data_IF_522119208299
#
_entry.id   IF_522119208299
#
_cell.length_a   1.000
_cell.length_b   1.000
_cell.length_c   1.000
_cell.angle_alpha   90.00
_cell.angle_beta   90.00
_cell.angle_gamma   90.00
#
_symmetry.space_group_name_H-M   'P 1'
#
loop_
_entity.id
_entity.type
_entity.pdbx_description
1 polymer ?
#
# COMPACT_ATOMS: atom_id res chain seq x y z
N UNK A 1 -10.34 69.70 -23.23
CA UNK A 1 -9.75 68.14 -23.09
C UNK A 1 -8.73 67.43 -22.17
N UNK A 2 -9.39 66.83 -21.04
CA UNK A 2 -8.69 66.38 -20.13
C UNK A 2 -8.98 65.03 -19.64
N UNK A 3 -7.82 63.80 -20.00
CA UNK A 3 -7.35 62.35 -19.99
C UNK A 3 -7.72 62.38 -18.32
N UNK A 4 -9.13 61.17 -18.47
CA UNK A 4 -9.30 60.54 -17.30
C UNK A 4 -8.76 59.34 -16.79
N UNK A 5 -8.31 58.82 -15.67
CA UNK A 5 -7.42 57.84 -15.64
C UNK A 5 -7.70 56.28 -15.83
N UNK A 6 -7.21 55.69 -16.39
CA UNK A 6 -7.83 54.29 -16.28
C UNK A 6 -7.15 53.55 -15.19
N UNK A 7 -8.43 52.96 -14.33
CA UNK A 7 -8.38 52.34 -12.89
C UNK A 7 -7.91 50.79 -13.03
N UNK A 8 -6.67 50.46 -12.18
CA UNK A 8 -6.13 49.33 -12.21
C UNK A 8 -7.21 48.57 -11.56
N UNK A 9 -7.47 46.67 -12.32
CA UNK A 9 -8.58 46.28 -11.78
C UNK A 9 -7.13 45.03 -11.41
N UNK A 10 -7.05 45.50 -9.49
CA UNK A 10 -6.47 44.52 -8.95
C UNK A 10 -7.10 43.27 -9.11
N UNK A 11 -6.92 42.11 -9.75
CA UNK A 11 -6.87 40.71 -9.56
C UNK A 11 -6.81 40.29 -8.26
N UNK A 12 -8.24 40.27 -7.56
CA UNK A 12 -8.14 39.73 -5.89
C UNK A 12 -7.96 38.04 -6.70
N UNK A 13 -6.67 37.79 -5.99
CA UNK A 13 -6.75 36.05 -5.87
C UNK A 13 -7.96 35.62 -5.12
N UNK A 14 -8.58 35.06 -5.84
CA UNK A 14 -9.79 33.98 -5.11
C UNK A 14 -9.17 33.24 -4.44
N UNK A 15 -9.55 33.12 -2.82
CA UNK A 15 -8.98 31.83 -2.09
C UNK A 15 -10.26 30.73 -2.63
N UNK A 16 -9.33 29.50 -2.58
CA UNK A 16 -10.24 28.72 -2.86
C UNK A 16 -11.50 28.05 -2.20
N UNK A 17 -11.67 28.75 -1.13
CA UNK A 17 -12.73 28.58 -0.11
C UNK A 17 -14.19 29.63 -0.48
N UNK A 18 -14.33 30.41 -1.36
CA UNK A 18 -15.66 31.28 -1.54
C UNK A 18 -16.43 30.58 -2.78
N UNK A 19 -16.69 29.10 -3.03
CA UNK A 19 -17.42 28.57 -3.88
C UNK A 19 -17.53 27.40 -3.38
N UNK A 20 -18.11 26.91 -2.51
CA UNK A 20 -18.41 25.16 -1.83
C UNK A 20 -18.28 24.22 -3.18
N UNK A 21 -19.46 24.29 -4.31
CA UNK A 21 -20.00 23.56 -4.86
C UNK A 21 -18.91 23.19 -6.19
N UNK A 22 -17.79 24.19 -6.18
CA UNK A 22 -16.47 23.94 -7.16
C UNK A 22 -15.16 23.06 -6.47
N UNK A 23 -15.43 23.42 -4.83
CA UNK A 23 -15.05 22.54 -3.74
C UNK A 23 -15.05 20.99 -4.06
N UNK A 24 -16.78 20.85 -3.81
CA UNK A 24 -16.84 19.37 -4.06
C UNK A 24 -16.55 18.78 -5.16
N UNK A 25 -16.97 19.59 -6.47
CA UNK A 25 -16.46 18.85 -8.18
C UNK A 25 -15.07 18.23 -8.11
N UNK A 26 -13.85 19.48 -7.36
CA UNK A 26 -12.55 18.88 -7.56
C UNK A 26 -12.24 17.80 -6.38
N UNK A 27 -12.97 17.67 -5.14
CA UNK A 27 -12.48 16.80 -3.96
C UNK A 27 -12.97 15.32 -5.17
N UNK A 28 -14.11 15.41 -5.58
CA UNK A 28 -14.24 14.29 -6.63
C UNK A 28 -13.48 13.95 -7.38
N UNK A 29 -12.77 15.12 -8.29
CA UNK A 29 -12.36 14.73 -9.26
C UNK A 29 -10.93 13.94 -8.90
N UNK A 30 -10.23 14.92 -7.38
CA UNK A 30 -9.07 13.93 -6.72
C UNK A 30 -9.44 12.25 -6.49
N UNK A 31 -11.02 11.72 -5.99
CA UNK A 31 -11.11 10.58 -5.78
C UNK A 31 -11.30 9.89 -6.90
N UNK A 32 -11.71 10.20 -8.17
CA UNK A 32 -12.41 9.83 -9.44
C UNK A 32 -10.30 9.30 -9.94
N UNK A 33 -9.63 10.27 -10.13
CA UNK A 33 -7.99 10.36 -10.23
C UNK A 33 -7.26 8.93 -9.92
N UNK A 34 -7.57 8.96 -8.19
CA UNK A 34 -7.20 7.99 -7.25
C UNK A 34 -7.81 6.82 -7.68
N UNK A 35 -9.00 6.51 -8.14
CA UNK A 35 -9.79 4.94 -8.14
C UNK A 35 -9.49 4.28 -9.35
N UNK A 36 -9.25 5.34 -10.71
CA UNK A 36 -8.55 4.92 -11.98
C UNK A 36 -7.42 4.23 -12.00
N UNK A 37 -6.14 4.90 -11.28
CA UNK A 37 -4.92 4.51 -11.08
C UNK A 37 -4.59 3.31 -10.04
N UNK A 38 -5.65 3.05 -8.77
CA UNK A 38 -5.84 2.07 -8.38
C UNK A 38 -5.87 0.86 -8.72
N UNK A 39 -7.13 1.15 -10.18
CA UNK A 39 -7.64 0.35 -10.95
C UNK A 39 -6.77 -0.13 -12.02
N UNK A 40 -5.62 0.33 -12.05
CA UNK A 40 -4.36 0.13 -13.58
C UNK A 40 -3.25 -0.92 -12.34
N UNK A 41 -3.32 -0.35 -10.83
CA UNK A 41 -2.53 -1.14 -10.40
C UNK A 41 -2.58 -2.15 -10.08
N UNK A 42 -3.63 -2.59 -9.69
CA UNK A 42 -4.59 -3.81 -9.26
C UNK A 42 -4.80 -4.56 -10.55
N UNK A 43 -4.58 -4.40 -11.72
CA UNK A 43 -4.67 -4.95 -13.24
C UNK A 43 -4.04 -6.70 -13.05
N UNK A 44 -4.98 -7.38 -13.61
CA UNK A 44 -4.40 -8.69 -13.79
C UNK A 44 -4.62 -8.84 -15.55
N UNK A 45 -4.67 -8.44 -16.39
CA UNK A 45 -5.23 -8.63 -17.56
C UNK A 45 -3.69 -8.85 -18.28
N UNK A 46 -3.26 -9.27 -19.69
CA UNK A 46 -1.83 -9.05 -20.41
C UNK A 46 -1.28 -8.10 -20.35
N UNK A 47 -0.16 -7.86 -20.79
CA UNK A 47 0.44 -6.96 -20.35
C UNK A 47 0.05 -6.13 -22.23
N UNK A 48 0.02 -4.74 -22.42
CA UNK A 48 0.39 -4.43 -23.74
C UNK A 48 1.60 -3.98 -24.16
N UNK A 49 2.17 -5.18 -24.70
CA UNK A 49 3.52 -5.10 -25.03
C UNK A 49 4.38 -3.71 -26.09
N UNK A 50 3.00 -3.95 -27.04
CA UNK A 50 3.47 -3.12 -27.86
C UNK A 50 3.58 -1.35 -27.54
N UNK A 51 2.62 -1.03 -26.23
CA UNK A 51 2.91 0.18 -25.82
C UNK A 51 4.26 0.40 -24.58
N UNK A 52 4.30 -0.70 -23.90
CA UNK A 52 4.94 -1.12 -23.18
C UNK A 52 6.59 -0.82 -23.81
N UNK A 53 7.18 -1.83 -24.74
CA UNK A 53 8.01 -1.63 -25.38
C UNK A 53 8.42 -0.28 -26.22
N UNK A 54 7.54 0.65 -26.93
CA UNK A 54 7.68 2.08 -27.54
C UNK A 54 7.88 3.02 -26.48
N UNK A 55 7.62 2.87 -25.21
CA UNK A 55 8.00 3.65 -24.15
C UNK A 55 9.12 3.44 -23.52
N UNK A 56 9.52 2.19 -23.17
CA UNK A 56 11.09 1.65 -22.88
C UNK A 56 11.99 2.30 -24.13
N UNK A 57 11.80 2.26 -25.19
CA UNK A 57 12.61 2.27 -26.24
C UNK A 57 13.12 3.54 -26.41
N UNK A 58 11.79 5.13 -26.23
CA UNK A 58 12.20 6.08 -25.94
C UNK A 58 12.97 6.21 -25.02
N UNK A 59 12.77 6.01 -23.87
CA UNK A 59 13.61 6.15 -22.73
C UNK A 59 15.14 5.35 -22.73
N UNK A 60 15.32 4.69 -23.70
CA UNK A 60 16.59 4.57 -24.22
C UNK A 60 17.29 5.22 -25.16
N UNK A 61 16.34 5.49 -26.08
CA UNK A 61 17.03 6.89 -27.36
C UNK A 61 17.25 8.13 -26.42
N UNK A 62 16.44 8.48 -25.69
CA UNK A 62 16.48 9.95 -24.50
C UNK A 62 17.97 10.01 -24.03
N UNK A 63 18.25 8.62 -23.40
CA UNK A 63 19.31 8.18 -22.79
C UNK A 63 20.80 8.17 -23.23
N UNK A 64 20.84 8.04 -24.34
CA UNK A 64 22.07 8.05 -25.77
C UNK A 64 22.16 6.82 -26.04
N UNK A 65 21.16 5.53 -25.86
CA UNK A 65 21.59 4.39 -26.08
C UNK A 65 20.58 3.53 -27.22
N UNK A 66 21.15 2.69 -27.58
CA UNK A 66 20.10 1.76 -28.82
C UNK A 66 19.16 1.60 -28.23
N UNK A 67 18.13 1.42 -29.60
CA UNK A 67 16.83 0.39 -28.52
C UNK A 67 17.39 -0.99 -28.34
N UNK A 68 16.63 -2.08 -27.57
CA UNK A 68 17.22 -2.89 -26.49
C UNK A 68 16.06 -4.15 -27.29
N UNK A 69 16.97 -5.43 -27.61
CA UNK A 69 15.99 -6.64 -27.69
C UNK A 69 15.05 -6.71 -26.40
N UNK A 70 13.96 -6.46 -26.53
CA UNK A 70 13.32 -7.13 -25.44
C UNK A 70 12.75 -8.59 -24.79
N UNK A 71 12.98 -9.12 -23.67
CA UNK A 71 12.64 -10.02 -23.60
C UNK A 71 11.70 -10.28 -22.47
N UNK A 72 10.93 -10.87 -22.88
CA UNK A 72 9.53 -11.18 -22.32
C UNK A 72 9.86 -12.22 -21.60
N UNK A 73 9.47 -12.57 -20.13
CA UNK A 73 9.42 -13.43 -19.04
C UNK A 73 7.96 -13.71 -18.07
N UNK A 74 7.28 -14.42 -17.88
CA UNK A 74 5.72 -14.81 -17.07
C UNK A 74 5.90 -14.17 -16.16
N UNK A 75 6.84 -13.78 -15.40
CA UNK A 75 6.58 -13.19 -13.97
C UNK A 75 7.90 -11.94 -13.44
N UNK A 76 7.71 -11.55 -12.56
CA UNK A 76 9.21 -10.99 -11.66
C UNK A 76 10.30 -11.45 -11.25
N UNK A 77 9.46 -13.33 -10.42
CA UNK A 77 10.52 -14.07 -10.44
C UNK A 77 11.19 -14.84 -11.29
N UNK A 78 10.54 -14.80 -12.68
CA UNK A 78 11.20 -15.98 -14.03
C UNK A 78 12.17 -14.38 -14.33
N UNK A 79 12.00 -13.37 -14.28
CA UNK A 79 12.84 -11.99 -14.48
C UNK A 79 14.05 -12.30 -13.70
N UNK A 80 14.12 -11.92 -11.92
CA UNK A 80 15.19 -12.02 -11.53
C UNK A 80 15.77 -13.23 -11.80
N UNK A 81 15.36 -14.55 -12.18
CA UNK A 81 16.13 -15.33 -12.32
C UNK A 81 17.28 -15.60 -13.76
N UNK A 82 16.63 -15.22 -14.61
CA UNK A 82 17.14 -15.07 -16.17
C UNK A 82 18.22 -13.78 -15.78
N UNK A 83 18.02 -12.88 -15.13
CA UNK A 83 19.05 -12.09 -15.08
C UNK A 83 19.89 -12.06 -14.27
N UNK A 84 19.88 -13.50 -13.03
CA UNK A 84 21.26 -14.07 -12.45
C UNK A 84 21.63 -15.28 -13.41
N UNK A 85 21.16 -15.74 -14.43
CA UNK A 85 21.50 -16.78 -14.76
C UNK A 85 22.65 -16.41 -15.52
N UNK A 86 21.77 -15.29 -16.54
CA UNK A 86 22.32 -14.83 -17.63
C UNK A 86 23.52 -13.91 -17.70
N UNK A 87 23.85 -13.33 -16.31
CA UNK A 87 24.72 -12.40 -15.77
C UNK A 87 24.64 -11.07 -16.49
N UNK A 88 22.96 -10.46 -16.20
CA UNK A 88 23.17 -9.38 -16.63
C UNK A 88 23.16 -8.38 -15.44
N UNK A 89 22.81 -8.77 -14.67
CA UNK A 89 23.84 -7.49 -13.28
C UNK A 89 24.70 -7.18 -13.82
N UNK A 90 24.68 -6.04 -14.12
CA UNK A 90 25.68 -4.69 -14.87
C UNK A 90 26.68 -4.76 -13.34
N UNK A 91 27.99 -5.08 -13.38
CA UNK A 91 28.91 -4.22 -12.70
C UNK A 91 29.36 -3.10 -13.30
N UNK A 92 28.50 -2.71 -11.68
CA UNK A 92 28.61 -0.94 -12.07
C UNK A 92 30.38 -0.60 -12.59
N UNK A 93 30.22 -0.12 -13.60
CA UNK A 93 31.55 0.07 -14.26
C UNK A 93 31.93 1.98 -13.76
N UNK A 94 32.66 1.76 -13.17
CA UNK A 94 33.04 3.05 -13.06
C UNK A 94 34.49 3.88 -13.81
N UNK A 95 33.75 4.22 -15.15
CA UNK A 95 34.62 4.94 -15.55
C UNK A 95 34.86 6.28 -14.71
N UNK A 96 36.19 7.02 -14.89
CA UNK A 96 36.01 8.35 -13.95
C UNK A 96 35.24 9.59 -14.10
N UNK A 97 34.36 9.23 -14.97
CA UNK A 97 33.08 10.83 -15.24
C UNK A 97 31.37 10.07 -14.49
N UNK A 98 31.34 8.98 -14.26
CA UNK A 98 30.27 8.32 -13.27
C UNK A 98 29.59 7.23 -13.92
N UNK A 99 28.57 6.72 -13.59
CA UNK A 99 27.55 5.72 -13.61
C UNK A 99 27.30 5.40 -15.09
N UNK A 100 27.70 4.76 -16.01
CA UNK A 100 27.22 4.76 -17.47
C UNK A 100 26.24 3.75 -18.04
N UNK A 101 25.65 2.58 -17.01
CA UNK A 101 24.96 2.41 -17.96
C UNK A 101 23.63 2.23 -18.10
N UNK A 102 22.55 1.52 -18.47
CA UNK A 102 21.60 2.38 -19.08
C UNK A 102 20.65 2.45 -17.74
N UNK A 103 20.53 1.56 -17.09
CA UNK A 103 19.40 2.03 -15.44
C UNK A 103 19.86 3.09 -15.03
N UNK A 104 21.28 3.01 -14.78
CA UNK A 104 21.25 4.41 -13.70
C UNK A 104 21.05 5.92 -14.72
N UNK A 105 21.15 6.05 -15.83
CA UNK A 105 20.77 7.14 -16.92
C UNK A 105 19.07 7.23 -17.00
N UNK A 106 18.45 6.44 -16.85
CA UNK A 106 16.68 6.36 -16.86
C UNK A 106 16.53 6.80 -15.60
N UNK A 107 17.12 6.15 -14.72
CA UNK A 107 17.04 6.51 -13.18
C UNK A 107 17.16 7.99 -12.93
N UNK A 108 18.06 8.62 -13.34
CA UNK A 108 18.80 10.21 -12.91
C UNK A 108 17.66 10.67 -13.88
N UNK A 109 17.26 10.16 -15.05
CA UNK A 109 16.55 10.96 -15.69
C UNK A 109 15.22 11.87 -15.00
N UNK A 110 14.37 10.02 -14.84
CA UNK A 110 13.52 10.21 -14.34
C UNK A 110 13.13 10.97 -12.70
N UNK A 111 14.29 10.93 -12.12
CA UNK A 111 14.45 11.26 -10.88
C UNK A 111 15.08 12.68 -10.72
N UNK A 112 15.57 13.47 -12.30
CA UNK A 112 15.67 14.94 -12.33
C UNK A 112 13.96 15.39 -12.72
N UNK A 113 13.76 14.31 -13.18
CA UNK A 113 12.49 15.77 -14.15
C UNK A 113 11.26 15.58 -12.62
N UNK A 114 11.24 14.57 -11.95
CA UNK A 114 10.40 14.51 -10.34
C UNK A 114 10.85 15.51 -9.81
N UNK A 115 12.20 15.57 -9.54
CA UNK A 115 12.62 16.71 -8.75
C UNK A 115 12.23 18.22 -9.21
N UNK A 116 12.06 18.56 -10.53
CA UNK A 116 11.69 19.39 -11.08
C UNK A 116 10.45 19.99 -10.77
N UNK A 117 9.29 18.99 -11.15
CA UNK A 117 8.05 19.00 -10.69
C UNK A 117 7.31 19.34 -8.96
N UNK A 118 8.25 18.22 -8.45
CA UNK A 118 8.23 18.55 -6.93
C UNK A 118 8.31 19.70 -6.72
N UNK A 119 9.81 20.64 -7.10
CA UNK A 119 9.87 21.87 -6.54
C UNK A 119 9.05 22.89 -7.50
N UNK A 120 8.54 22.56 -8.37
CA UNK A 120 7.19 23.36 -8.57
C UNK A 120 5.76 22.96 -7.83
N UNK A 121 5.57 21.97 -7.66
CA UNK A 121 4.39 22.03 -6.54
C UNK A 121 4.62 22.65 -5.31
N UNK A 122 5.35 22.33 -4.98
CA UNK A 122 6.44 23.19 -3.31
C UNK A 122 5.94 24.54 -3.45
N UNK A 123 6.70 25.21 -4.87
CA UNK A 123 6.35 26.72 -4.77
C UNK A 123 5.07 27.24 -4.77
N UNK A 124 3.84 26.44 -4.92
CA UNK A 124 2.23 26.51 -5.15
C UNK A 124 2.25 26.56 -3.35
N UNK A 125 2.77 26.56 -2.12
CA UNK A 125 2.03 26.35 -0.96
C UNK A 125 1.78 27.80 -0.24
N UNK A 126 0.66 27.45 0.15
CA UNK A 126 -0.07 28.38 0.88
C UNK A 126 0.78 28.39 2.28
N UNK A 127 0.61 29.45 3.26
CA UNK A 127 1.56 29.51 4.72
C UNK A 127 1.03 29.02 5.69
N UNK A 128 0.49 27.91 5.85
CA UNK A 128 0.32 26.96 6.77
C UNK A 128 1.07 26.06 7.32
N UNK A 129 1.29 26.35 9.07
CA UNK A 129 2.30 26.30 9.82
C UNK A 129 2.80 25.05 10.29
N UNK A 130 2.19 24.06 9.47
CA UNK A 130 2.47 22.63 10.06
C UNK A 130 1.46 21.35 8.84
N UNK A 131 2.39 21.55 7.97
CA UNK A 131 1.64 20.60 6.67
C UNK A 131 2.13 18.81 7.21
N UNK A 132 2.49 18.42 8.03
CA UNK A 132 2.66 17.30 8.34
C UNK A 132 1.47 17.32 8.84
N UNK A 133 0.97 18.01 10.20
CA UNK A 133 -0.48 17.58 10.90
C UNK A 133 -1.47 17.86 9.77
N UNK A 134 -1.72 18.43 8.71
CA UNK A 134 -2.91 18.46 7.45
C UNK A 134 -2.91 17.32 6.80
N UNK A 135 -1.70 16.84 6.44
CA UNK A 135 -1.64 15.12 5.96
C UNK A 135 -2.13 14.28 6.92
N UNK A 136 -1.75 14.47 8.32
CA UNK A 136 -2.31 13.48 9.32
C UNK A 136 -4.30 13.39 9.27
N UNK A 137 -4.49 14.90 9.62
CA UNK A 137 -5.61 14.83 9.48
C UNK A 137 -6.23 14.43 8.25
N UNK A 138 -5.56 14.90 7.05
CA UNK A 138 -6.05 14.55 5.77
C UNK A 138 -6.47 12.89 5.95
N UNK A 139 -5.52 12.50 6.06
CA UNK A 139 -5.51 10.34 5.79
C UNK A 139 -6.63 10.24 7.05
N UNK A 140 -6.93 10.34 7.65
CA UNK A 140 -8.35 10.32 8.94
C UNK A 140 -10.00 10.79 8.52
N UNK A 141 -9.87 11.37 7.37
CA UNK A 141 -11.08 11.80 6.86
C UNK A 141 -11.30 12.13 5.47
N UNK A 142 -12.67 12.28 4.66
CA UNK A 142 -12.70 12.27 3.25
C UNK A 142 -11.75 13.46 2.88
N UNK A 143 -11.62 13.77 1.41
CA UNK A 143 -11.48 14.78 0.87
C UNK A 143 -12.58 16.30 0.83
N UNK A 144 -13.28 15.45 1.08
CA UNK A 144 -14.23 16.86 1.21
C UNK A 144 -14.42 17.64 2.49
N UNK A 145 -14.42 16.41 3.77
CA UNK A 145 -14.87 17.01 4.74
C UNK A 145 -13.05 17.38 5.29
N UNK A 146 -11.89 17.01 4.74
CA UNK A 146 -10.69 17.72 4.95
C UNK A 146 -10.78 19.52 4.40
N UNK A 147 -11.70 19.64 2.96
CA UNK A 147 -11.89 20.50 2.53
C UNK A 147 -12.24 22.06 3.48
N UNK A 148 -13.36 21.21 3.95
CA UNK A 148 -14.38 22.02 5.15
C UNK A 148 -13.81 22.32 6.15
N UNK A 149 -12.26 21.66 6.46
CA UNK A 149 -11.64 22.46 7.66
C UNK A 149 -10.24 23.05 7.41
N UNK A 150 -10.11 23.75 5.84
CA UNK A 150 -9.19 24.30 5.34
C UNK A 150 -7.69 23.67 5.39
N UNK A 151 -7.95 22.53 4.97
CA UNK A 151 -6.81 21.47 4.58
C UNK A 151 -6.45 22.04 3.43
N UNK A 152 -5.20 21.98 3.16
CA UNK A 152 -5.01 22.47 1.58
C UNK A 152 -4.95 21.54 0.42
N UNK A 153 -5.37 22.10 -0.54
CA UNK A 153 -5.08 20.81 -1.52
C UNK A 153 -4.57 19.84 -1.96
N UNK A 154 -2.76 20.31 -1.39
CA UNK A 154 -2.31 19.07 -1.32
C UNK A 154 -1.43 18.37 -0.80
N UNK A 155 -1.92 18.69 0.67
CA UNK A 155 -1.89 17.81 1.73
C UNK A 155 -3.41 16.89 1.75
N UNK A 156 -4.28 17.03 0.94
CA UNK A 156 -5.81 16.58 0.65
C UNK A 156 -5.07 15.28 -0.61
N UNK A 157 -4.19 16.01 -0.90
CA UNK A 157 -4.13 14.91 -2.86
C UNK A 157 -2.77 14.08 -2.18
N UNK A 158 -1.65 14.86 -1.07
CA UNK A 158 -0.92 13.85 -0.41
C UNK A 158 -1.73 12.59 0.07
N UNK A 159 -2.44 12.84 0.56
CA UNK A 159 -3.22 11.76 2.03
C UNK A 159 -3.89 10.93 0.33
N UNK A 160 -4.77 11.67 -0.01
CA UNK A 160 -6.20 10.62 -0.70
C UNK A 160 -5.31 10.08 -1.93
N UNK A 161 -4.25 10.58 -2.81
CA UNK A 161 -3.51 10.18 -4.05
C UNK A 161 -2.65 9.13 -3.86
N UNK A 162 -1.31 9.85 -3.07
CA UNK A 162 0.04 9.15 -3.06
C UNK A 162 0.07 8.16 -2.19
N UNK A 163 -0.25 9.01 -0.87
CA UNK A 163 -0.21 8.08 0.19
C UNK A 163 -1.25 6.79 0.16
N UNK A 164 -2.38 6.63 -0.07
CA UNK A 164 -3.24 5.78 -0.29
C UNK A 164 -2.92 4.18 -1.43
N UNK A 165 -2.57 5.21 -2.25
CA UNK A 165 -1.91 4.32 -3.62
C UNK A 165 -0.57 3.59 -3.42
N UNK A 166 0.08 4.63 -2.72
CA UNK A 166 1.65 3.99 -2.72
C UNK A 166 1.30 2.76 -1.21
N UNK A 167 0.32 3.28 -0.26
CA UNK A 167 0.12 1.66 0.66
C UNK A 167 -0.37 0.58 0.05
N UNK A 168 -1.16 0.74 -1.26
CA UNK A 168 -1.88 -0.32 -1.64
C UNK A 168 -1.03 -0.80 -2.57
N UNK A 169 -0.45 -0.21 -3.51
CA UNK A 169 0.57 -0.75 -4.37
C UNK A 169 1.64 -1.04 -4.39
N UNK A 170 2.23 -0.28 -3.64
CA UNK A 170 3.96 -0.21 -3.40
C UNK A 170 4.80 -1.12 -2.15
N UNK A 171 3.55 -0.67 -1.30
CA UNK A 171 4.11 -1.67 -0.05
C UNK A 171 3.20 -2.37 0.37
N UNK A 172 2.03 -2.53 -0.69
CA UNK A 172 1.43 -4.12 -0.90
C UNK A 172 1.84 -5.19 -1.42
N UNK A 173 0.96 -4.43 -2.65
CA UNK A 173 1.39 -5.65 -4.06
C UNK A 173 2.87 -5.69 -4.61
N UNK A 174 3.04 -4.93 -4.53
CA UNK A 174 4.81 -4.95 -4.96
C UNK A 174 5.75 -5.63 -4.08
N UNK A 175 5.70 -5.02 -2.78
CA UNK A 175 6.21 -5.88 -1.47
C UNK A 175 6.09 -7.30 -1.19
N UNK A 176 4.60 -7.45 -1.45
CA UNK A 176 4.59 -8.71 -1.64
C UNK A 176 5.22 -9.81 -2.93
N UNK A 177 4.98 -9.41 -3.83
CA UNK A 177 5.55 -9.99 -4.96
C UNK A 177 7.55 -10.02 -4.72
N UNK A 178 7.79 -8.92 -3.84
CA UNK A 178 9.51 -9.50 -3.83
C UNK A 178 9.78 -10.55 -2.90
N UNK A 179 9.12 -10.58 -2.22
CA UNK A 179 8.84 -12.37 -1.29
C UNK A 179 9.54 -13.58 -2.23
N UNK A 180 8.98 -13.37 -3.38
CA UNK A 180 8.75 -14.55 -4.38
C UNK A 180 10.80 -14.36 -4.62
N UNK A 181 10.98 -13.60 -4.94
CA UNK A 181 12.10 -13.43 -5.74
C UNK A 181 13.60 -13.01 -4.91
N UNK A 182 14.32 -13.28 -5.44
CA UNK A 182 16.01 -12.03 -4.71
C UNK A 182 16.01 -10.79 -5.18
N UNK A 183 16.68 -10.26 -4.58
CA UNK A 183 17.12 -8.85 -4.97
C UNK A 183 18.01 -8.64 -6.50
N UNK A 184 17.30 -7.94 -6.97
CA UNK A 184 18.37 -8.09 -8.29
C UNK A 184 19.15 -6.89 -8.22
N UNK A 185 20.44 -7.45 -8.45
CA UNK A 185 21.55 -6.46 -8.20
C UNK A 185 21.92 -6.55 -9.36
N UNK A 186 23.05 -4.67 -9.28
CA UNK A 186 22.98 -4.22 -10.39
C UNK A 186 22.29 -4.00 -11.41
N UNK A 187 20.97 -4.18 -11.03
CA UNK A 187 19.89 -2.89 -12.42
C UNK A 187 18.77 -2.09 -11.00
N UNK A 188 18.32 -1.38 -11.99
CA UNK A 188 16.99 -0.50 -10.96
C UNK A 188 15.42 -1.70 -11.47
N UNK A 189 14.91 -1.74 -10.43
CA UNK A 189 13.80 -2.39 -10.60
C UNK A 189 12.90 -1.00 -10.78
N UNK A 190 11.76 -1.58 -11.83
CA UNK A 190 10.88 -0.43 -11.69
C UNK A 190 9.72 -1.91 -12.21
N UNK A 191 8.85 -0.78 -11.08
CA UNK A 191 7.35 -1.47 -10.30
C UNK A 191 6.65 -1.76 -11.49
N UNK A 192 6.40 -1.40 -12.51
CA UNK A 192 5.62 -0.88 -14.00
C UNK A 192 4.43 -0.61 -13.11
N UNK A 193 3.08 -0.96 -13.12
CA UNK A 193 1.70 -0.64 -13.06
C UNK A 193 1.96 -0.50 -11.63
N UNK A 194 2.88 -1.00 -10.12
CA UNK A 194 2.64 -0.83 -9.21
C UNK A 194 3.25 0.69 -8.84
N UNK A 195 3.90 1.44 -9.51
CA UNK A 195 4.35 2.90 -9.78
C UNK A 195 3.09 3.93 -9.71
N UNK A 196 1.77 3.53 -9.64
CA UNK A 196 1.01 4.13 -10.26
C UNK A 196 0.68 5.49 -8.75
N UNK A 197 1.08 5.36 -7.87
CA UNK A 197 1.23 6.17 -7.03
C UNK A 197 1.83 7.11 -7.35
N UNK A 198 3.25 7.31 -7.86
CA UNK A 198 3.66 8.30 -8.26
C UNK A 198 3.38 9.21 -9.49
N UNK A 199 2.75 8.37 -10.64
CA UNK A 199 2.11 8.84 -12.18
C UNK A 199 0.38 9.18 -11.92
N UNK A 200 -0.02 9.09 -10.97
CA UNK A 200 -1.48 9.53 -10.44
C UNK A 200 -1.43 11.00 -9.59
N UNK A 201 -0.11 11.02 -8.43
CA UNK A 201 0.21 12.18 -7.90
C UNK A 201 0.47 13.88 -9.22
N UNK A 202 1.35 13.56 -10.05
CA UNK A 202 1.86 14.18 -10.81
C UNK A 202 0.28 14.12 -11.68
N UNK A 203 -0.07 13.44 -12.24
CA UNK A 203 -1.31 13.58 -13.45
C UNK A 203 -2.50 14.63 -12.85
N UNK A 204 -2.47 14.15 -11.08
CA UNK A 204 -3.54 15.17 -10.48
C UNK A 204 -3.49 16.35 -10.73
N UNK A 205 -2.25 16.80 -10.36
CA UNK A 205 -1.81 18.35 -10.62
C UNK A 205 -1.97 18.97 -12.10
N UNK A 206 -1.24 18.04 -13.18
CA UNK A 206 -1.79 18.09 -14.20
C UNK A 206 -2.92 18.30 -14.86
N UNK A 207 -4.12 17.84 -14.37
CA UNK A 207 -5.47 17.52 -15.12
C UNK A 207 -6.04 18.70 -14.13
N UNK A 208 -5.88 18.98 -13.37
CA UNK A 208 -6.64 20.37 -12.66
C UNK A 208 -5.72 21.47 -12.20
N UNK A 209 -4.75 21.83 -12.95
CA UNK A 209 -4.04 22.55 -13.82
C UNK A 209 -3.42 23.44 -12.44
N UNK A 210 -2.78 22.61 -11.45
CA UNK A 210 -2.92 23.03 -10.32
C UNK A 210 -0.97 23.41 -10.28
N UNK A 211 -0.57 22.95 -11.18
CA UNK A 211 0.88 23.15 -11.32
C UNK A 211 0.97 22.69 -13.48
N UNK A 212 1.94 23.85 -13.72
CA UNK A 212 2.45 23.56 -15.25
C UNK A 212 4.23 23.33 -15.59
N UNK A 213 3.94 21.95 -15.78
CA UNK A 213 5.38 21.55 -15.81
C UNK A 213 5.91 21.77 -17.32
N UNK A 214 7.40 21.55 -17.28
CA UNK A 214 8.11 21.44 -18.20
C UNK A 214 7.60 20.32 -19.64
N UNK A 215 7.24 20.62 -21.17
CA UNK A 215 7.06 20.02 -21.74
C UNK A 215 8.33 18.88 -21.53
N UNK A 216 9.68 18.71 -21.43
CA UNK A 216 9.96 17.35 -21.31
C UNK A 216 9.98 16.88 -19.86
N UNK A 217 9.40 17.12 -19.04
CA UNK A 217 8.63 16.63 -17.85
C UNK A 217 7.25 16.02 -18.16
N UNK A 218 6.72 16.82 -18.82
CA UNK A 218 5.52 15.94 -19.12
C UNK A 218 5.58 15.16 -20.05
N UNK A 219 6.43 15.47 -21.17
CA UNK A 219 6.80 14.05 -22.24
C UNK A 219 6.91 12.87 -21.55
N UNK A 220 8.05 12.99 -20.63
CA UNK A 220 8.45 11.77 -19.40
C UNK A 220 7.48 11.06 -18.36
N UNK A 221 6.51 12.45 -18.14
CA UNK A 221 5.52 11.61 -17.08
C UNK A 221 4.42 11.21 -18.00
N UNK A 222 4.00 11.25 -19.27
CA UNK A 222 3.76 10.18 -20.50
C UNK A 222 4.52 8.89 -20.71
N UNK A 223 5.91 8.85 -21.06
CA UNK A 223 6.38 7.81 -20.52
C UNK A 223 5.71 6.62 -19.30
N UNK A 224 5.43 7.23 -18.35
CA UNK A 224 5.40 6.49 -17.15
C UNK A 224 4.46 6.15 -17.01
N UNK A 225 2.90 7.65 -17.63
CA UNK A 225 1.86 6.90 -17.63
C UNK A 225 1.77 5.39 -18.72
N UNK A 226 2.67 5.43 -19.76
CA UNK A 226 1.85 4.40 -20.64
C UNK A 226 2.31 2.96 -20.07
N UNK A 227 4.24 3.00 -19.20
CA UNK A 227 4.30 1.92 -18.72
C UNK A 227 3.48 1.63 -17.41
N UNK A 228 3.45 2.62 -16.55
CA UNK A 228 2.26 2.06 -15.65
C UNK A 228 0.96 1.30 -16.30
N UNK A 229 -0.12 1.67 -17.47
CA UNK A 229 -0.76 1.52 -17.81
C UNK A 229 -0.51 0.18 -18.84
N UNK A 230 0.69 -0.21 -19.13
CA UNK A 230 1.23 -1.10 -20.52
C UNK A 230 1.55 -2.51 -19.56
N UNK A 231 2.08 -2.28 -18.56
CA UNK A 231 3.25 -3.65 -18.50
C UNK A 231 3.47 -3.73 -16.62
N UNK A 232 3.84 -4.77 -16.07
CA UNK A 232 4.20 -5.18 -14.69
C UNK A 232 5.63 -5.17 -14.79
N UNK A 233 6.74 -5.68 -13.94
CA UNK A 233 8.03 -5.13 -13.85
C UNK A 233 8.95 -5.12 -14.79
N UNK A 234 10.03 -4.32 -15.09
CA UNK A 234 10.81 -4.62 -15.68
C UNK A 234 12.26 -4.44 -15.56
N UNK A 235 13.33 -4.08 -16.19
CA UNK A 235 14.39 -3.76 -16.10
C UNK A 235 15.45 -3.57 -17.21
N UNK A 236 16.13 -2.46 -17.14
CA UNK A 236 17.04 -2.15 -18.91
C UNK A 236 18.34 -2.40 -18.02
N UNK A 237 18.92 -3.05 -19.17
CA UNK A 237 20.34 -3.07 -19.45
C UNK A 237 21.08 -3.03 -20.75
N UNK A 238 22.28 -2.25 -20.77
CA UNK A 238 22.69 -1.84 -22.46
C UNK A 238 22.09 -2.26 -23.68
N UNK A 239 21.98 -3.32 -23.72
CA UNK A 239 21.48 -4.02 -24.86
C UNK A 239 20.09 -5.07 -24.79
N UNK A 240 19.74 -5.43 -23.48
CA UNK A 240 18.33 -5.98 -23.44
C UNK A 240 17.50 -5.44 -22.10
N UNK A 241 16.39 -5.57 -22.40
CA UNK A 241 15.29 -4.93 -21.79
C UNK A 241 14.27 -6.07 -20.80
N UNK A 242 14.63 -6.57 -20.10
CA UNK A 242 13.62 -8.08 -19.72
C UNK A 242 12.22 -7.06 -18.96
N UNK A 243 11.39 -7.43 -19.80
CA UNK A 243 9.81 -7.27 -19.30
C UNK A 243 9.23 -8.34 -18.52
N UNK A 244 8.59 -7.89 -17.51
CA UNK A 244 7.79 -9.46 -16.83
C UNK A 244 6.24 -9.09 -16.92
N UNK A 245 5.63 -9.98 -17.42
CA UNK A 245 3.79 -10.37 -17.97
C UNK A 245 3.49 -9.74 -16.44
N UNK A 246 2.16 -9.03 -16.23
CA UNK A 246 1.11 -8.78 -15.45
C UNK A 246 0.67 -10.30 -14.43
N UNK A 247 0.37 -10.57 -13.52
CA UNK A 247 -0.40 -11.30 -13.00
C UNK A 247 -1.25 -11.72 -13.80
N UNK A 248 -1.78 -13.40 -13.62
CA UNK A 248 -3.04 -13.95 -14.17
C UNK A 248 -3.95 -13.62 -13.39
N UNK A 249 -3.86 -13.23 -11.94
CA UNK A 249 -5.25 -13.54 -11.05
C UNK A 249 -4.44 -12.26 -9.64
N UNK A 250 -5.10 -11.19 -9.20
CA UNK A 250 -5.22 -10.52 -8.44
C UNK A 250 -6.30 -9.92 -7.65
N UNK A 251 -6.20 -10.08 -6.15
CA UNK A 251 -7.67 -10.38 -5.36
C UNK A 251 -7.03 -9.06 -4.13
N UNK A 252 -7.41 -8.48 -3.81
CA UNK A 252 -7.66 -7.80 -2.88
C UNK A 252 -9.11 -7.15 -2.20
N UNK A 253 -8.78 -6.44 -0.65
CA UNK A 253 -9.87 -5.86 0.05
C UNK A 253 -9.75 -4.54 0.11
N UNK A 254 -10.82 -4.01 0.67
CA UNK A 254 -10.59 -2.44 1.66
C UNK A 254 -9.91 -2.61 2.62
N UNK A 255 -8.95 -1.88 3.17
CA UNK A 255 -8.38 -1.81 4.67
C UNK A 255 -8.90 -1.37 5.55
N UNK A 256 -9.39 -2.14 6.42
CA UNK A 256 -10.82 -1.30 7.59
C UNK A 256 -9.76 -0.40 8.31
N UNK A 257 -10.64 0.82 8.47
CA UNK A 257 -10.40 2.44 8.90
C UNK A 257 -10.20 2.89 8.16
N UNK A 258 -9.79 2.92 6.96
CA UNK A 258 -9.61 3.56 6.14
C UNK A 258 -10.37 4.66 5.49
N UNK A 259 -9.89 5.46 4.39
CA UNK A 259 -11.07 6.54 4.12
C UNK A 259 -11.08 6.50 2.63
N UNK A 260 -9.58 7.03 2.32
CA UNK A 260 -9.11 6.85 1.05
C UNK A 260 -9.07 5.55 -0.50
N UNK A 261 -9.76 4.50 0.10
CA UNK A 261 -10.03 3.14 -0.37
C UNK A 261 -9.10 2.75 -0.72
N UNK A 262 -8.21 2.60 0.05
CA UNK A 262 -6.53 2.01 0.54
C UNK A 262 -7.05 0.33 0.33
N UNK A 263 -6.16 -0.75 -0.57
CA UNK A 263 -6.26 -1.80 -0.27
C UNK A 263 -5.44 -2.68 0.04
N UNK A 264 -5.46 -3.95 0.90
CA UNK A 264 -4.89 -5.06 0.49
C UNK A 264 -5.11 -6.01 -0.27
N UNK A 265 -3.80 -6.82 -0.30
CA UNK A 265 -4.09 -7.85 -0.87
C UNK A 265 -4.53 -9.14 0.33
N UNK A 266 -5.73 -9.99 -0.52
CA UNK A 266 -6.56 -10.71 0.61
C UNK A 266 -7.47 -11.43 -0.45
N UNK A 267 -7.49 -13.08 -0.39
CA UNK A 267 -7.93 -14.13 -0.81
C UNK A 267 -8.61 -15.03 0.14
N UNK A 268 -10.06 -15.32 0.29
CA UNK A 268 -10.35 -16.24 1.67
C UNK A 268 -10.29 -17.70 1.37
N UNK A 269 -10.14 -18.22 0.05
CA UNK A 269 -10.49 -19.49 -0.49
C UNK A 269 -9.00 -19.79 -1.44
N UNK A 270 -8.24 -19.02 -1.83
CA UNK A 270 -7.41 -19.30 -3.64
C UNK A 270 -6.02 -18.25 -3.02
N UNK A 271 -4.90 -18.13 -3.80
CA UNK A 271 -3.95 -17.34 -3.94
C UNK A 271 -4.76 -15.78 -3.76
N UNK A 272 -4.25 -15.23 -3.41
CA UNK A 272 -4.39 -13.92 -3.56
C UNK A 272 -3.70 -13.34 -4.74
N UNK A 273 -2.53 -13.25 -5.01
CA UNK A 273 -1.93 -13.32 -6.61
C UNK A 273 -1.27 -14.75 -7.17
N UNK A 274 -1.44 -14.86 -8.50
CA UNK A 274 -1.45 -15.22 -9.64
C UNK A 274 -0.11 -15.03 -10.94
N UNK A 275 0.70 -15.53 -11.30
CA UNK A 275 1.65 -15.43 -12.24
C UNK A 275 1.44 -16.53 -13.38
N UNK A 276 1.45 -16.58 -14.75
CA UNK A 276 1.56 -17.59 -15.57
C UNK A 276 2.01 -18.86 -15.25
N UNK A 277 3.46 -18.38 -14.82
CA UNK A 277 4.42 -19.60 -14.68
C UNK A 277 4.16 -20.43 -13.31
N UNK A 278 3.04 -20.54 -12.75
CA UNK A 278 2.51 -20.81 -11.38
C UNK A 278 3.01 -20.17 -10.08
N UNK A 279 4.09 -18.73 -10.19
CA UNK A 279 4.25 -18.25 -9.58
C UNK A 279 2.85 -18.17 -8.55
N UNK A 280 2.58 -18.01 -7.17
CA UNK A 280 1.61 -17.73 -6.52
C UNK A 280 2.27 -17.34 -4.92
N UNK A 281 0.92 -16.14 -4.22
CA UNK A 281 1.44 -16.00 -3.23
C UNK A 281 -0.50 -16.34 -2.52
N UNK A 282 -0.86 -16.96 -1.09
CA UNK A 282 -1.74 -16.76 -0.55
C UNK A 282 -1.39 -15.53 0.64
N UNK A 283 -2.24 -14.76 1.02
CA UNK A 283 -2.30 -13.54 1.48
C UNK A 283 -3.57 -13.52 2.38
N UNK A 284 -3.47 -13.93 3.64
CA UNK A 284 -4.80 -13.38 4.75
C UNK A 284 -4.57 -12.24 5.23
N UNK A 285 -5.90 -11.15 4.58
CA UNK A 285 -5.70 -9.95 5.50
C UNK A 285 -4.48 -9.07 5.19
N UNK A 286 -3.97 -9.06 4.12
CA UNK A 286 -2.45 -8.41 4.18
C UNK A 286 -1.17 -9.15 4.45
N UNK A 287 -1.35 -10.52 5.18
CA UNK A 287 -0.28 -11.17 5.92
C UNK A 287 -0.27 -11.92 4.96
N UNK A 288 1.29 -12.65 3.95
CA UNK A 288 1.71 -13.58 3.04
C UNK A 288 2.00 -14.77 4.61
N UNK A 289 0.63 -16.10 4.35
CA UNK A 289 0.80 -17.08 4.75
C UNK A 289 1.06 -18.56 3.87
N UNK A 290 1.53 -19.46 4.57
CA UNK A 290 1.38 -20.23 3.83
C UNK A 290 0.03 -20.86 3.48
N UNK A 291 0.18 -21.72 2.19
CA UNK A 291 -1.36 -22.12 1.10
C UNK A 291 -2.01 -22.81 2.45
N UNK A 292 -1.62 -23.64 3.02
CA UNK A 292 -2.50 -24.33 3.91
C UNK A 292 -3.33 -23.69 5.15
N UNK A 293 -2.84 -22.27 5.15
CA UNK A 293 -3.87 -21.55 6.22
C UNK A 293 -4.89 -21.37 5.46
N UNK A 294 -5.02 -20.68 3.76
CA UNK A 294 -6.13 -20.20 3.26
C UNK A 294 -6.95 -21.51 2.90
N UNK A 295 -6.36 -23.15 1.94
CA UNK A 295 -6.76 -24.14 1.51
C UNK A 295 -7.24 -24.90 3.04
N UNK A 296 -6.34 -25.10 4.25
CA UNK A 296 -6.68 -26.29 4.66
C UNK A 296 -6.05 -26.35 5.98
N UNK A 297 -6.72 -25.09 7.20
CA UNK A 297 -6.25 -25.05 8.19
C UNK A 297 -6.95 -26.18 9.50
N UNK A 298 -5.51 -26.53 9.98
CA UNK A 298 -6.16 -27.35 11.02
C UNK A 298 -5.39 -27.24 12.40
N UNK A 299 -6.00 -27.30 13.49
CA UNK A 299 -5.26 -26.86 14.80
C UNK A 299 -4.05 -27.97 14.97
N UNK A 300 -3.47 -29.19 14.45
CA UNK A 300 -2.46 -29.57 14.30
C UNK A 300 -1.09 -29.17 13.69
N UNK A 301 -1.82 -28.58 12.67
CA UNK A 301 -0.92 -27.19 11.84
C UNK A 301 -0.13 -25.93 12.61
N UNK A 302 -1.92 -25.82 13.41
CA UNK A 302 -1.53 -24.06 14.12
C UNK A 302 -0.52 -24.10 14.77
N UNK A 303 -0.41 -25.80 16.12
CA UNK A 303 0.33 -25.89 16.76
C UNK A 303 1.66 -26.17 16.75
N UNK A 304 2.02 -26.52 15.23
CA UNK A 304 3.21 -26.54 15.31
C UNK A 304 4.28 -25.42 14.30
N UNK A 305 3.01 -24.57 13.60
CA UNK A 305 3.79 -23.46 13.31
C UNK A 305 4.46 -22.47 14.29
N UNK A 306 5.46 -21.92 14.02
CA UNK A 306 6.14 -21.06 14.76
C UNK A 306 6.12 -19.51 14.39
N UNK A 307 5.85 -19.10 13.70
CA UNK A 307 4.87 -17.65 13.19
C UNK A 307 4.08 -17.25 13.99
N UNK A 308 3.97 -16.66 14.97
CA UNK A 308 2.58 -15.85 15.82
C UNK A 308 1.72 -15.56 14.55
N UNK A 309 1.83 -14.65 13.69
CA UNK A 309 1.30 -14.02 12.81
C UNK A 309 0.21 -15.01 12.04
N UNK A 310 1.15 -15.91 11.30
CA UNK A 310 0.71 -17.17 10.55
C UNK A 310 -0.16 -18.18 10.98
N UNK A 311 -0.17 -18.40 12.95
CA UNK A 311 -0.77 -19.14 13.58
C UNK A 311 -2.27 -18.28 13.71
N UNK A 312 -2.08 -17.24 14.38
CA UNK A 312 -3.30 -15.92 14.17
C UNK A 312 -3.85 -16.41 12.99
N UNK A 313 -3.83 -16.17 11.86
CA UNK A 313 -4.29 -15.95 10.71
C UNK A 313 -5.17 -16.85 10.17
N UNK A 314 -4.39 -18.16 10.43
CA UNK A 314 -5.03 -19.97 10.57
C UNK A 314 -5.99 -19.97 11.71
N UNK A 315 -6.05 -19.56 12.83
CA UNK A 315 -7.18 -19.23 14.09
C UNK A 315 -8.53 -18.53 13.46
N UNK A 316 -7.88 -17.29 13.01
CA UNK A 316 -8.50 -16.39 13.13
C UNK A 316 -9.40 -17.66 11.19
N UNK A 317 -9.46 -17.89 10.35
CA UNK A 317 -9.67 -19.34 9.49
C UNK A 317 -10.69 -19.86 9.96
N UNK A 318 -10.34 -20.64 11.29
CA UNK A 318 -10.97 -22.00 11.41
C UNK A 318 -12.47 -21.26 12.73
N UNK A 319 -12.10 -19.96 13.15
CA UNK A 319 -12.76 -19.39 14.14
C UNK A 319 -12.04 -19.77 15.60
N UNK A 320 -12.34 -18.97 16.10
CA UNK A 320 -11.84 -19.48 17.55
C UNK A 320 -12.73 -20.69 18.35
N UNK A 321 -14.24 -20.71 18.45
CA UNK A 321 -15.09 -21.79 18.88
C UNK A 321 -14.49 -23.58 18.38
N UNK A 322 -14.18 -23.15 16.83
CA UNK A 322 -13.91 -24.42 16.28
C UNK A 322 -12.19 -24.60 16.77
N UNK A 323 -11.08 -23.65 17.36
CA UNK A 323 -10.00 -24.21 17.62
C UNK A 323 -10.01 -23.97 19.11
N UNK A 324 -11.11 -23.00 20.22
CA UNK A 324 -10.90 -24.16 21.32
C UNK A 324 -11.11 -25.24 21.70
N UNK A 325 -12.86 -26.13 20.54
CA UNK A 325 -13.18 -26.88 21.18
C UNK A 325 -11.63 -28.12 20.46
N UNK A 326 -11.03 -28.10 19.21
CA UNK A 326 -10.63 -28.72 19.01
C UNK A 326 -9.25 -28.78 19.18
N UNK A 327 -8.83 -27.99 19.87
CA UNK A 327 -7.56 -27.79 20.69
C UNK A 327 -7.29 -28.09 22.17
N UNK A 328 -8.60 -28.27 22.30
CA UNK A 328 -8.89 -28.71 24.32
C UNK A 328 -8.32 -27.74 25.13
N UNK A 329 -8.46 -26.51 25.02
CA UNK A 329 -7.92 -25.15 25.63
C UNK A 329 -9.12 -25.07 27.22
N UNK A 330 -7.76 -25.18 27.99
CA UNK A 330 -8.91 -25.20 29.09
C UNK A 330 -9.30 -23.48 29.95
N UNK A 331 -10.48 -23.42 29.98
CA UNK A 331 -10.79 -22.29 30.37
C UNK A 331 -10.28 -21.61 31.85
N UNK A 332 -9.64 -20.49 32.06
CA UNK A 332 -8.95 -20.56 33.47
C UNK A 332 -10.17 -19.84 33.85
N UNK A 333 -10.68 -18.36 33.28
CA UNK A 333 -11.63 -17.67 33.79
C UNK A 333 -12.29 -16.59 32.88
N UNK A 334 -13.87 -16.28 33.14
CA UNK A 334 -14.50 -15.69 32.13
C UNK A 334 -15.08 -14.55 32.86
N UNK A 335 -15.28 -13.60 32.44
CA UNK A 335 -15.59 -11.99 32.79
C UNK A 335 -16.69 -11.32 32.16
N UNK A 336 -17.56 -10.36 32.46
CA UNK A 336 -17.55 -9.24 31.03
C UNK A 336 -16.89 -8.60 30.89
N UNK A 337 -16.87 -7.25 30.19
CA UNK A 337 -16.04 -6.60 29.70
C UNK A 337 -16.73 -5.66 30.23
N UNK A 338 -15.84 -4.87 31.05
CA UNK A 338 -16.68 -3.40 31.01
C UNK A 338 -16.17 -2.12 30.00
N UNK A 339 -14.93 -2.36 29.54
CA UNK A 339 -14.23 -2.04 28.38
C UNK A 339 -15.57 -2.06 26.62
N UNK A 340 -16.27 -3.10 26.97
CA UNK A 340 -17.11 -3.29 25.83
C UNK A 340 -18.68 -3.72 26.44
N UNK A 341 -19.56 -3.39 27.24
CA UNK A 341 -20.71 -3.75 27.46
C UNK A 341 -21.12 -4.52 26.26
N UNK A 342 -21.99 -5.92 26.98
CA UNK A 342 -22.70 -6.93 26.35
C UNK A 342 -21.24 -8.01 25.64
N UNK A 343 -20.28 -7.84 25.81
CA UNK A 343 -19.57 -8.76 25.30
C UNK A 343 -18.49 -9.20 27.02
N UNK A 344 -18.54 -10.16 26.79
CA UNK A 344 -17.44 -11.38 27.38
C UNK A 344 -15.72 -11.41 27.28
N UNK A 345 -14.79 -11.25 28.23
CA UNK A 345 -13.26 -11.82 28.46
C UNK A 345 -13.35 -13.37 28.77
N UNK A 346 -12.94 -13.51 27.96
CA UNK A 346 -12.24 -15.36 28.08
C UNK A 346 -10.93 -15.52 28.01
N UNK A 347 -10.26 -15.95 29.72
CA UNK A 347 -8.97 -16.53 29.64
C UNK A 347 -8.64 -17.97 29.37
N UNK A 348 -7.58 -18.46 28.49
CA UNK A 348 -7.25 -19.37 28.31
C UNK A 348 -5.92 -20.14 28.55
N UNK A 349 -5.53 -21.41 28.97
CA UNK A 349 -4.20 -22.67 28.56
C UNK A 349 -4.01 -22.52 27.14
N UNK A 350 -3.20 -22.31 26.56
CA UNK A 350 -2.29 -22.97 25.76
C UNK A 350 -1.54 -23.44 25.83
N UNK A 351 -1.50 -25.00 24.87
CA UNK A 351 0.15 -25.25 25.17
C UNK A 351 0.54 -25.60 24.18
N UNK A 352 2.05 -24.60 24.36
CA UNK A 352 2.79 -25.13 22.79
C UNK A 352 3.04 -26.98 22.26
N UNK A 353 3.33 -27.53 22.96
CA UNK A 353 3.21 -28.75 22.55
C UNK A 353 4.92 -29.17 23.19
N UNK A 354 5.28 -27.84 23.66
CA UNK A 354 6.91 -28.57 24.02
C UNK A 354 7.40 -28.06 25.37
N UNK A 355 6.32 -28.24 25.89
CA UNK A 355 5.88 -28.13 27.48
C UNK A 355 6.04 -26.52 27.84
N UNK A 356 5.39 -25.39 26.97
CA UNK A 356 5.49 -23.86 27.57
C UNK A 356 4.29 -23.94 27.63
N UNK A 357 3.74 -23.66 28.98
CA UNK A 357 2.27 -22.89 28.64
C UNK A 357 1.92 -21.42 28.19
N UNK A 358 1.59 -20.74 27.74
CA UNK A 358 0.87 -19.63 27.40
C UNK A 358 -0.36 -19.64 27.87
N UNK A 359 -1.12 -17.92 28.30
CA UNK A 359 -2.05 -17.83 28.54
C UNK A 359 -3.13 -16.48 27.20
N UNK A 360 -3.74 -17.38 26.79
CA UNK A 360 -4.90 -16.01 25.64
C UNK A 360 -5.66 -15.78 26.41
N UNK A 361 -6.11 -14.59 26.20
CA UNK A 361 -7.33 -13.37 26.99
C UNK A 361 -7.77 -13.76 25.20
N UNK A 362 -8.99 -14.11 24.77
CA UNK A 362 -10.15 -13.86 24.15
C UNK A 362 -10.67 -12.46 24.63
N UNK A 363 -10.92 -11.82 23.27
CA UNK A 363 -11.90 -10.09 23.82
C UNK A 363 -12.68 -10.49 22.58
N UNK A 364 -13.44 -9.32 22.34
CA UNK A 364 -14.38 -8.63 21.03
C UNK A 364 -14.02 -7.31 21.15
N UNK A 365 -13.50 -7.03 19.42
CA UNK A 365 -13.13 -5.44 19.35
C UNK A 365 -14.62 -4.51 19.56
N UNK A 366 -14.04 -3.41 20.50
CA UNK A 366 -14.73 -2.50 20.75
C UNK A 366 -15.39 -1.76 19.62
N UNK A 367 -15.60 -1.38 18.66
CA UNK A 367 -15.84 -1.15 17.38
C UNK A 367 -16.51 -2.36 16.45
N UNK A 368 -17.54 -2.08 16.09
CA UNK A 368 -18.00 -2.86 15.10
C UNK A 368 -17.05 -2.61 13.86
N UNK A 369 -17.06 -3.79 12.80
CA UNK A 369 -16.73 -3.62 11.36
C UNK A 369 -17.40 -2.63 10.50
N UNK A 370 -16.90 -2.30 9.56
CA UNK A 370 -18.74 -1.99 8.48
C UNK A 370 -19.75 -2.89 8.11
N UNK A 371 -19.50 -3.94 7.99
CA UNK A 371 -20.31 -4.57 7.73
C UNK A 371 -21.42 -5.16 9.05
N UNK A 372 -21.04 -4.28 10.74
CA UNK A 372 -21.46 -4.43 11.76
C UNK A 372 -21.30 -5.45 12.57
N UNK A 373 -20.79 -6.85 11.73
CA UNK A 373 -19.64 -7.50 12.58
C UNK A 373 -18.91 -7.22 13.99
N UNK A 374 -18.37 -8.03 14.61
CA UNK A 374 -17.33 -7.89 15.61
C UNK A 374 -16.18 -9.17 15.45
N UNK A 375 -15.30 -8.66 15.29
CA UNK A 375 -14.15 -9.42 15.79
C UNK A 375 -13.71 -9.99 16.65
N UNK A 376 -13.26 -11.41 17.07
CA UNK A 376 -12.89 -11.93 18.29
C UNK A 376 -11.53 -11.98 17.94
N UNK A 377 -10.79 -11.46 18.91
CA UNK A 377 -9.02 -11.55 18.72
C UNK A 377 -8.44 -12.10 19.69
N UNK A 378 -7.48 -13.17 19.78
CA UNK A 378 -6.88 -13.61 20.97
C UNK A 378 -5.41 -12.77 21.21
N UNK A 379 -5.33 -12.85 22.39
CA UNK A 379 -3.81 -11.76 23.03
C UNK A 379 -2.90 -12.73 24.10
N UNK A 380 -1.97 -12.73 23.54
CA UNK A 380 -0.94 -13.46 24.39
C UNK A 380 -0.17 -12.66 25.68
N UNK A 381 -1.01 -12.81 27.00
CA UNK A 381 -0.70 -12.42 28.44
C UNK A 381 0.17 -13.39 29.13
N UNK A 382 0.95 -12.87 30.07
CA UNK A 382 2.01 -13.21 31.00
C UNK A 382 0.65 -14.59 31.79
N UNK A 383 1.34 -15.89 32.13
CA UNK A 383 1.13 -17.01 32.80
C UNK A 383 0.56 -16.78 34.19
N UNK A 384 1.73 -15.75 34.39
CA UNK A 384 1.02 -15.31 35.95
C UNK A 384 -0.22 -15.06 36.43
N UNK A 385 -0.52 -14.16 35.12
CA UNK A 385 -2.24 -14.38 35.10
C UNK A 385 -3.18 -14.63 35.19
N UNK A 386 -4.22 -14.93 36.21
CA UNK A 386 -5.22 -15.89 36.30
C UNK A 386 -6.67 -15.36 36.29
N UNK A 387 -7.17 -13.98 36.19
CA UNK A 387 -8.31 -13.32 35.72
C UNK A 387 -8.37 -12.41 34.20
N UNK A 388 -9.32 -13.37 33.50
CA UNK A 388 -9.88 -12.14 32.32
C UNK A 388 -9.56 -10.59 32.53
N UNK A 389 -10.12 -10.29 33.44
CA UNK A 389 -9.77 -8.52 34.18
C UNK A 389 -8.93 -8.18 34.29
N UNK A 390 -7.43 -8.93 34.92
CA UNK A 390 -6.18 -8.65 35.24
C UNK A 390 -5.51 -8.77 33.45
N UNK A 391 -5.96 -9.39 32.38
CA UNK A 391 -5.71 -10.01 31.60
C UNK A 391 -5.54 -8.65 30.65
N UNK A 392 -6.83 -8.45 30.31
CA UNK A 392 -7.46 -7.52 29.65
C UNK A 392 -6.27 -5.96 30.04
N UNK A 393 -6.61 -5.59 31.18
CA UNK A 393 -5.91 -4.65 32.45
C UNK A 393 -4.59 -4.20 31.71
N UNK A 394 -3.85 -5.39 31.87
CA UNK A 394 -2.42 -5.70 31.83
C UNK A 394 -2.47 -5.39 29.71
N UNK A 395 -3.08 -5.76 28.98
CA UNK A 395 -3.02 -5.25 27.34
C UNK A 395 -2.99 -3.16 26.98
N UNK A 396 -3.74 -3.00 28.25
CA UNK A 396 -3.67 -1.65 28.46
C UNK A 396 -2.23 -0.78 29.14
N UNK A 397 -1.88 -1.86 30.36
CA UNK A 397 -0.55 -1.01 31.31
C UNK A 397 -0.97 -0.90 32.26
N UNK A 398 -2.77 -1.37 32.74
CA UNK A 398 -3.31 -0.46 34.34
C UNK A 398 -3.61 -1.66 34.81
N UNK A 399 -3.64 -1.72 36.28
CA UNK A 399 -4.10 -2.70 37.39
C UNK A 399 -6.09 -3.19 36.55
N UNK A 400 -5.95 -4.33 37.38
CA UNK A 400 -7.64 -4.99 36.99
C UNK A 400 -8.67 -4.67 37.49
N UNK A 401 -8.21 -3.61 38.61
CA UNK A 401 -9.36 -2.77 39.55
C UNK A 401 -9.07 -1.59 38.24
N UNK A 402 -8.73 -1.01 37.70
CA UNK A 402 -8.82 0.57 37.31
C UNK A 402 -9.63 0.05 35.59
N UNK A 403 -8.93 -1.32 35.48
CA UNK A 403 -10.14 -1.75 34.14
C UNK A 403 -11.39 -2.56 34.54
N UNK A 404 -11.74 -2.17 35.49
CA UNK A 404 -13.21 -2.85 35.90
C UNK A 404 -13.83 -1.56 36.18
N UNK A 405 -13.37 -0.16 36.10
CA UNK A 405 -14.26 0.92 36.30
C UNK A 405 -14.53 1.30 34.65
N UNK A 406 -13.68 0.74 33.96
CA UNK A 406 -13.57 1.58 32.39
C UNK A 406 -15.59 1.50 32.37
N UNK A 407 -16.12 2.45 32.07
CA UNK A 407 -17.18 2.62 31.26
C UNK A 407 -17.44 2.81 30.06
N UNK A 408 -16.32 3.08 29.00
CA UNK A 408 -16.32 2.41 27.26
C UNK A 408 -14.80 2.72 26.64
N UNK A 409 -14.66 2.01 26.02
CA UNK A 409 -13.55 2.16 25.37
C UNK A 409 -13.52 3.73 24.28
N UNK A 410 -12.30 4.11 24.29
CA UNK A 410 -12.62 5.88 23.36
C UNK A 410 -12.01 5.32 22.17
#
# INVERSE_FOLDING_TARGET
>A
MSAAPLRSVVRHRATFTDNQDHSAEFMSGVEAVRDVWLGHGLRAWPSDRTTAESAVETLYRRSGFREPEFVWVPSPPAGSDLIATEGLATTLSFAGDGVTCISARIATMLSESRRRMDTLIARGRSDWPHERRAVETARAQSPDDSARVDISPNAIIRAAVWDSLRTSLFDGVAAAIRTLMPAVAGGVSWYGQQEAHRVAFYDTYRRFGLARFRSDDVELLDLQTALTGATGWWWAFDNVCVMAERPTALHAEPIPGRVHNERRLHHPDAPALEFEDGHLLFVHHGTIVPDWVVLEPTVERIARERNVEVRRCAIERIGWDTYIDEAGLALIDRADDPGNVGHTLQLYVISDGWGRSDHILLAVNGSPERDGRRRRYGIYVPTRISSALEAAAWTYGIDGTDYAHLVRRT
#
